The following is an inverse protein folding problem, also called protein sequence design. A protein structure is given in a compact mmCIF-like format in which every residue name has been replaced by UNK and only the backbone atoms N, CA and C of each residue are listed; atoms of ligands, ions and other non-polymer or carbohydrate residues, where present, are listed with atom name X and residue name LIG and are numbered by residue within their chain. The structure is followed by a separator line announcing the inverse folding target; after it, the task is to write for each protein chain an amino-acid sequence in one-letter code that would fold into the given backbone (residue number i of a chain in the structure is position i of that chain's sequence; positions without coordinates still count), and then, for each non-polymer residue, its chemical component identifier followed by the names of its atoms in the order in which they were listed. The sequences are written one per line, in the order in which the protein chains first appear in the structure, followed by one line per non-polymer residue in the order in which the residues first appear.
data_IF_171275534349
#
_entry.id   IF_171275534349
#
_cell.length_a   1.000
_cell.length_b   1.000
_cell.length_c   1.000
_cell.angle_alpha   90.00
_cell.angle_beta   90.00
_cell.angle_gamma   90.00
#
_symmetry.space_group_name_H-M   'P 1'
#
loop_
_entity.id
_entity.type
_entity.pdbx_description
1 polymer ?
#
# COMPACT_ATOMS: atom_id res chain seq x y z
N UNK A 1 -25.35 -3.70 -22.26
CA UNK A 1 -24.17 -4.14 -23.17
C UNK A 1 -23.99 -5.76 -23.70
N UNK A 2 -25.07 -6.80 -23.15
CA UNK A 2 -24.80 -7.96 -22.99
C UNK A 2 -23.38 -8.79 -22.19
N UNK A 3 -22.74 -8.11 -21.38
CA UNK A 3 -21.59 -8.52 -20.43
C UNK A 3 -22.67 -9.49 -19.30
N UNK A 4 -22.10 -10.14 -19.18
CA UNK A 4 -22.97 -11.15 -18.91
C UNK A 4 -21.19 -11.84 -17.64
N UNK A 5 -21.46 -11.77 -16.55
CA UNK A 5 -20.41 -12.64 -15.51
C UNK A 5 -20.48 -13.45 -15.21
N UNK A 6 -19.54 -15.03 -15.38
CA UNK A 6 -19.58 -16.12 -14.53
C UNK A 6 -19.33 -16.32 -13.13
N UNK A 7 -19.07 -15.59 -12.49
CA UNK A 7 -18.92 -15.48 -11.18
C UNK A 7 -19.26 -14.56 -10.29
N UNK A 8 -19.78 -14.11 -8.72
CA UNK A 8 -20.04 -13.15 -8.24
C UNK A 8 -21.43 -12.63 -8.48
N UNK A 9 -21.85 -11.35 -8.33
CA UNK A 9 -21.07 -10.36 -7.40
C UNK A 9 -20.44 -10.14 -5.99
N UNK A 10 -18.71 -10.43 -6.49
CA UNK A 10 -18.49 -10.59 -4.69
C UNK A 10 -18.76 -9.07 -4.40
N UNK A 11 -18.57 -9.15 -2.86
CA UNK A 11 -18.48 -7.66 -2.58
C UNK A 11 -17.26 -7.66 -1.38
N UNK A 12 -16.09 -6.44 -1.90
CA UNK A 12 -15.21 -6.24 -1.03
C UNK A 12 -15.69 -5.98 0.75
N UNK A 13 -16.87 -5.64 1.18
CA UNK A 13 -17.04 -5.55 2.11
C UNK A 13 -17.41 -6.59 2.89
N UNK A 14 -17.25 -7.42 2.68
CA UNK A 14 -17.86 -8.95 2.94
C UNK A 14 -16.54 -9.82 3.07
N UNK A 15 -15.29 -8.97 2.60
CA UNK A 15 -14.25 -9.65 2.44
C UNK A 15 -12.89 -8.92 3.60
N UNK A 16 -13.70 -8.76 4.96
CA UNK A 16 -12.74 -7.90 5.90
C UNK A 16 -11.60 -8.81 6.46
N UNK A 17 -11.97 -9.47 6.92
CA UNK A 17 -11.20 -10.64 7.28
C UNK A 17 -9.99 -10.92 6.63
N UNK A 18 -10.18 -11.18 5.37
CA UNK A 18 -8.87 -11.83 4.29
C UNK A 18 -7.77 -10.74 4.07
N UNK A 19 -8.53 -9.46 4.43
CA UNK A 19 -7.61 -7.78 4.56
C UNK A 19 -6.78 -7.63 5.29
N UNK A 20 -7.31 -8.15 6.71
CA UNK A 20 -6.75 -8.18 8.19
C UNK A 20 -5.48 -9.21 8.29
N UNK A 21 -5.92 -10.41 7.97
CA UNK A 21 -5.24 -10.94 8.01
C UNK A 21 -3.86 -10.99 6.52
N UNK A 22 -3.58 -10.40 5.51
CA UNK A 22 -2.83 -9.66 5.16
C UNK A 22 -2.00 -8.84 5.45
N UNK A 23 -2.40 -7.92 6.34
CA UNK A 23 -1.99 -7.11 7.19
C UNK A 23 -0.64 -7.41 8.08
N UNK A 24 -1.61 -8.25 9.20
CA UNK A 24 -1.35 -9.20 9.89
C UNK A 24 -0.37 -9.73 9.27
N UNK A 25 -0.04 -10.61 8.32
CA UNK A 25 1.16 -11.50 7.80
C UNK A 25 2.57 -10.66 7.32
N UNK A 26 1.95 -9.30 6.83
CA UNK A 26 3.36 -8.13 6.31
C UNK A 26 3.71 -7.98 7.13
N UNK A 27 3.10 -7.42 8.39
CA UNK A 27 3.40 -7.11 9.85
C UNK A 27 4.83 -7.82 10.43
N UNK A 28 4.12 -9.09 10.48
CA UNK A 28 4.73 -10.33 11.28
C UNK A 28 6.10 -10.83 10.27
N UNK A 29 6.21 -10.39 9.21
CA UNK A 29 7.39 -10.86 8.40
C UNK A 29 8.23 -9.64 8.34
N UNK A 30 7.29 -8.75 9.15
CA UNK A 30 8.41 -7.38 8.69
C UNK A 30 8.92 -6.36 7.90
N UNK A 31 7.60 -6.53 6.80
CA UNK A 31 7.40 -6.27 5.21
C UNK A 31 6.70 -4.89 5.20
N UNK A 32 5.77 -4.96 6.67
CA UNK A 32 4.97 -3.35 6.81
C UNK A 32 5.72 -2.95 8.22
N UNK A 33 4.99 -1.84 8.35
CA UNK A 33 5.10 -1.41 9.89
C UNK A 33 3.91 -0.49 10.10
N UNK A 34 3.70 0.59 11.76
CA UNK A 34 2.76 0.88 11.71
C UNK A 34 3.61 3.11 11.68
N UNK A 35 2.98 3.24 11.20
CA UNK A 35 3.57 5.18 10.79
C UNK A 35 2.43 6.09 11.51
N UNK A 36 2.94 6.27 12.68
CA UNK A 36 1.96 8.02 13.25
C UNK A 36 2.20 9.51 12.46
N UNK A 37 2.52 9.35 11.49
CA UNK A 37 2.60 10.58 10.58
C UNK A 37 1.19 11.27 10.69
N UNK A 38 1.09 12.64 11.28
CA UNK A 38 -0.17 13.28 11.03
C UNK A 38 -0.19 13.82 9.72
N UNK A 39 -1.43 13.99 8.89
CA UNK A 39 -1.67 15.14 7.78
C UNK A 39 -0.60 16.15 7.76
N UNK A 40 -0.41 16.72 8.82
CA UNK A 40 0.20 18.26 8.50
C UNK A 40 1.52 17.91 8.44
N UNK A 41 2.17 16.57 9.57
CA UNK A 41 3.80 16.28 8.87
C UNK A 41 3.99 15.91 7.94
N UNK A 42 2.66 15.26 6.64
CA UNK A 42 2.62 14.99 5.47
C UNK A 42 2.82 16.16 4.51
N UNK A 43 2.17 16.78 5.05
CA UNK A 43 2.13 18.33 4.27
C UNK A 43 2.87 18.90 4.28
N UNK A 44 3.98 18.81 5.50
CA UNK A 44 4.67 19.81 5.92
C UNK A 44 6.17 18.98 5.00
N UNK A 45 6.35 17.84 4.68
CA UNK A 45 7.29 16.97 4.27
C UNK A 45 7.02 16.97 2.55
N UNK A 46 5.80 17.25 2.06
CA UNK A 46 5.75 17.41 0.77
C UNK A 46 6.60 19.19 0.72
N UNK A 47 5.93 20.21 1.26
CA UNK A 47 6.06 21.64 0.91
C UNK A 47 7.92 21.59 1.19
N UNK A 48 8.32 20.73 2.47
CA UNK A 48 9.57 20.67 2.17
C UNK A 48 10.45 20.33 1.29
N UNK A 49 10.16 18.92 0.45
CA UNK A 49 10.32 18.60 -0.68
C UNK A 49 10.45 19.54 -2.19
N UNK A 50 8.93 20.09 -2.46
CA UNK A 50 9.07 20.80 -3.00
C UNK A 50 9.88 22.43 -2.81
N UNK A 51 9.92 22.66 -1.97
CA UNK A 51 11.30 23.99 -2.17
C UNK A 51 12.64 23.79 -2.06
N UNK A 52 12.99 21.84 -1.76
CA UNK A 52 14.16 21.21 -2.40
C UNK A 52 14.33 21.20 -3.78
N UNK A 53 13.18 21.31 -4.53
CA UNK A 53 13.35 20.28 -6.06
C UNK A 53 13.08 19.01 -6.00
N UNK A 54 12.70 18.32 -4.76
CA UNK A 54 12.90 17.12 -4.59
C UNK A 54 11.47 16.59 -4.89
N UNK A 55 11.79 15.41 -5.97
CA UNK A 55 10.50 14.28 -6.02
C UNK A 55 9.98 14.21 -4.52
N UNK A 56 8.68 14.38 -5.11
CA UNK A 56 7.65 14.39 -3.83
C UNK A 56 7.14 12.69 -3.55
N UNK A 57 7.24 12.30 -2.18
CA UNK A 57 6.97 10.87 -1.58
C UNK A 57 7.22 11.06 -0.17
N UNK A 58 6.53 9.80 0.19
CA UNK A 58 7.20 9.71 1.68
C UNK A 58 8.62 9.21 2.31
N UNK A 59 8.81 9.82 3.06
CA UNK A 59 10.69 10.05 3.22
C UNK A 59 10.89 8.41 4.60
N UNK A 60 10.07 7.74 4.57
CA UNK A 60 10.15 6.41 5.20
C UNK A 60 10.38 6.75 6.53
N UNK A 61 10.41 7.62 7.06
CA UNK A 61 10.79 8.08 9.25
C UNK A 61 10.35 7.29 9.84
N UNK A 62 9.25 6.26 9.94
CA UNK A 62 8.69 5.72 10.83
C UNK A 62 9.42 3.92 10.83
N UNK A 63 10.37 3.63 9.72
CA UNK A 63 10.23 2.12 9.37
C UNK A 63 10.81 1.80 10.71
N UNK A 64 11.78 2.15 11.52
CA UNK A 64 12.19 1.51 12.59
C UNK A 64 12.07 2.42 13.68
N UNK A 65 10.88 2.97 14.08
CA UNK A 65 10.87 3.13 15.58
C UNK A 65 10.67 1.73 16.68
N UNK A 66 11.24 2.40 17.95
CA UNK A 66 11.35 1.30 18.61
C UNK A 66 10.03 1.72 19.62
N UNK A 67 9.84 0.06 20.33
CA UNK A 67 8.62 0.44 21.18
C UNK A 67 7.96 1.29 22.11
N UNK A 68 9.20 2.00 22.64
CA UNK A 68 9.24 2.97 23.61
C UNK A 68 8.68 4.39 22.42
N UNK A 69 9.15 4.61 21.14
CA UNK A 69 8.75 5.73 20.74
C UNK A 69 7.06 5.38 20.23
N UNK A 70 6.81 4.19 19.66
CA UNK A 70 5.83 4.05 19.10
C UNK A 70 4.66 4.26 20.41
N UNK A 71 4.79 3.74 21.69
CA UNK A 71 3.98 4.11 22.63
C UNK A 71 4.29 5.55 22.93
N UNK A 72 5.01 6.23 22.87
CA UNK A 72 4.58 7.43 23.46
C UNK A 72 3.73 8.24 22.32
N UNK A 73 3.90 7.78 21.28
CA UNK A 73 3.06 8.54 19.90
C UNK A 73 1.59 8.12 19.97
N UNK A 74 1.37 6.72 20.74
CA UNK A 74 0.51 6.38 20.91
C UNK A 74 -0.34 7.15 22.14
N UNK A 75 0.42 7.55 22.92
CA UNK A 75 0.05 7.98 24.43
C UNK A 75 -0.55 9.54 24.12
N UNK A 76 -0.01 10.21 22.95
CA UNK A 76 -0.24 11.69 21.95
C UNK A 76 -2.05 11.26 21.74
N UNK A 77 -2.44 10.06 21.66
CA UNK A 77 -3.61 9.96 20.89
C UNK A 77 -3.55 9.59 19.25
N UNK A 78 -2.11 9.48 18.71
CA UNK A 78 -2.28 9.27 17.14
C UNK A 78 -2.19 7.79 16.82
N UNK A 79 -3.18 7.20 15.80
CA UNK A 79 -3.18 6.06 15.84
C UNK A 79 -2.54 6.16 13.95
N UNK A 80 -2.05 4.54 14.19
CA UNK A 80 -1.09 4.44 12.91
C UNK A 80 -1.64 3.93 11.95
N UNK A 81 -1.24 4.94 10.33
CA UNK A 81 -1.64 3.78 9.41
C UNK A 81 -0.44 2.31 9.36
N UNK A 82 -0.96 1.78 8.12
CA UNK A 82 0.28 0.49 8.00
C UNK A 82 0.70 0.97 6.74
N UNK A 83 2.00 0.88 6.73
CA UNK A 83 2.87 1.03 5.32
C UNK A 83 3.35 -0.28 5.45
N UNK A 84 3.81 -0.55 3.84
CA UNK A 84 4.29 -1.34 3.12
C UNK A 84 5.95 -0.95 2.59
N UNK A 85 6.83 -1.57 3.11
CA UNK A 85 8.20 -1.50 2.83
C UNK A 85 8.17 -1.12 1.43
N UNK A 86 9.01 -0.48 0.75
CA UNK A 86 9.44 -0.28 -0.79
C UNK A 86 10.96 -0.10 -0.87
N UNK A 87 11.80 -1.34 -0.94
CA UNK A 87 13.48 -0.88 -1.47
C UNK A 87 13.47 0.05 -2.95
N UNK A 88 13.48 1.07 -2.14
CA UNK A 88 14.37 2.25 -3.29
C UNK A 88 14.78 1.54 -4.50
N UNK A 89 15.80 0.53 -3.97
CA UNK A 89 16.84 0.40 -5.03
C UNK A 89 16.19 -0.79 -6.11
N UNK A 90 15.81 -1.36 -5.80
CA UNK A 90 14.57 -2.40 -6.55
C UNK A 90 14.59 -2.17 -7.53
N UNK A 91 14.18 -2.78 -8.93
CA UNK A 91 14.08 -3.10 -9.82
C UNK A 91 12.99 -3.77 -9.83
N UNK A 92 11.59 -3.49 -10.79
CA UNK A 92 10.22 -3.99 -10.65
C UNK A 92 10.35 -3.82 -12.35
N UNK A 93 9.87 -5.36 -12.78
CA UNK A 93 9.83 -5.01 -14.13
C UNK A 93 8.66 -6.89 -14.13
N UNK A 94 7.95 -6.48 -15.29
CA UNK A 94 7.17 -7.11 -15.99
C UNK A 94 6.87 -7.34 -17.27
N UNK A 95 6.61 -8.20 -17.93
CA UNK A 95 5.93 -8.25 -19.40
C UNK A 95 4.65 -7.93 -19.82
N UNK A 96 4.33 -6.40 -19.90
CA UNK A 96 2.84 -6.15 -20.33
C UNK A 96 2.88 -7.00 -21.59
N UNK A 97 1.22 -7.60 -21.55
CA UNK A 97 0.65 -7.75 -23.08
C UNK A 97 0.12 -6.62 -24.15
N UNK A 98 0.35 -5.28 -23.82
CA UNK A 98 0.70 -4.30 -24.67
C UNK A 98 1.26 -3.30 -24.70
N UNK A 99 2.58 -2.86 -23.89
CA UNK A 99 3.29 -2.51 -23.97
C UNK A 99 4.62 -3.10 -24.02
N UNK A 100 4.84 -4.38 -23.69
CA UNK A 100 5.99 -5.10 -23.84
C UNK A 100 6.73 -5.31 -22.52
N UNK A 101 8.24 -4.96 -22.39
CA UNK A 101 8.72 -4.97 -21.29
C UNK A 101 8.72 -3.91 -19.93
N UNK A 102 7.87 -3.96 -19.49
CA UNK A 102 8.19 -2.50 -18.36
C UNK A 102 9.04 -2.32 -16.90
N UNK A 103 10.04 -1.37 -16.57
CA UNK A 103 10.76 -1.31 -15.95
C UNK A 103 10.47 -0.49 -15.13
N UNK A 104 10.31 -0.25 -13.55
CA UNK A 104 10.22 0.61 -12.70
C UNK A 104 11.47 0.57 -11.64
N UNK A 105 11.88 1.96 -11.33
CA UNK A 105 12.80 1.53 -10.21
C UNK A 105 11.59 1.90 -8.35
N UNK A 106 11.81 1.26 -7.24
CA UNK A 106 11.28 1.00 -6.34
C UNK A 106 10.94 2.82 -5.98
N UNK A 107 12.27 3.60 -5.92
CA UNK A 107 12.68 4.82 -5.89
C UNK A 107 11.25 5.79 -6.71
N UNK A 108 10.73 5.56 -7.63
CA UNK A 108 9.54 6.06 -8.82
C UNK A 108 8.25 6.21 -7.56
N UNK A 109 8.21 4.75 -6.67
CA UNK A 109 6.72 4.95 -6.54
C UNK A 109 6.20 5.51 -5.34
N UNK A 110 6.83 6.62 -4.71
CA UNK A 110 6.62 7.75 -3.70
C UNK A 110 6.83 7.11 -2.41
N UNK A 111 8.19 6.39 -2.04
CA UNK A 111 8.37 5.81 -1.01
C UNK A 111 7.44 4.89 -0.42
N UNK A 112 7.03 4.47 1.06
CA UNK A 112 6.68 3.26 1.85
C UNK A 112 4.84 3.51 1.66
N UNK A 113 4.17 3.04 0.84
CA UNK A 113 2.80 2.88 0.40
C UNK A 113 1.81 2.69 1.41
N UNK A 114 1.05 3.42 2.11
CA UNK A 114 0.08 3.03 2.77
C UNK A 114 -0.92 2.21 2.36
N UNK A 115 -0.75 0.60 3.13
CA UNK A 115 -1.79 -0.64 2.79
C UNK A 115 -3.28 -0.77 3.91
N UNK A 116 -3.25 0.06 4.65
CA UNK A 116 -4.32 -0.21 5.62
C UNK A 116 -4.46 0.95 6.29
N UNK A 117 -6.05 1.58 6.55
CA UNK A 117 -6.11 3.19 7.20
C UNK A 117 -5.74 3.19 8.68
N UNK A 118 -5.92 3.93 9.17
CA UNK A 118 -5.57 3.71 10.89
C UNK A 118 -7.54 3.74 11.13
N UNK A 119 -7.40 2.53 12.64
CA UNK A 119 -8.20 1.85 13.32
C UNK A 119 -9.01 2.39 13.61
N UNK A 120 -10.88 2.52 13.34
CA UNK A 120 -11.79 3.28 13.54
C UNK A 120 -12.63 2.61 14.93
N UNK A 121 -12.52 1.29 14.78
CA UNK A 121 -13.27 0.75 16.37
C UNK A 121 -12.36 -0.39 16.82
N UNK A 122 -12.49 -1.50 16.94
CA UNK A 122 -11.64 -2.55 17.68
C UNK A 122 -11.24 -3.40 17.01
N UNK A 123 -11.00 -3.41 15.84
CA UNK A 123 -10.50 -4.13 14.72
C UNK A 123 -8.76 -3.80 14.83
N UNK A 124 -8.20 -4.49 14.33
CA UNK A 124 -6.66 -4.56 14.80
C UNK A 124 -6.23 -3.36 13.94
N UNK A 125 -6.39 -3.45 12.16
CA UNK A 125 -6.19 -2.22 11.28
C UNK A 125 -7.57 -1.52 11.09
N UNK A 126 -7.32 -0.54 10.17
CA UNK A 126 -8.25 0.49 9.24
C UNK A 126 -8.23 -0.43 8.14
N UNK A 127 -9.60 0.12 7.63
CA UNK A 127 -9.65 -0.51 6.17
C UNK A 127 -8.87 -0.46 4.78
N UNK A 128 -8.82 -1.43 4.60
CA UNK A 128 -7.52 -1.87 3.40
C UNK A 128 -7.77 -1.19 2.16
N UNK A 129 -6.53 -0.50 2.06
CA UNK A 129 -6.56 0.53 0.45
C UNK A 129 -6.27 -0.26 -0.63
N UNK A 130 -6.53 0.21 -2.03
CA UNK A 130 -6.83 -0.34 -3.36
C UNK A 130 -5.62 -1.57 -3.69
N UNK A 131 -4.48 -1.21 -3.65
CA UNK A 131 -3.06 -1.92 -3.84
C UNK A 131 -3.03 -3.18 -3.04
N UNK A 132 -3.30 -3.12 -1.97
CA UNK A 132 -3.69 -4.36 -0.87
C UNK A 132 -5.06 -5.60 -0.82
N UNK A 133 -5.74 -4.42 -1.28
CA UNK A 133 -7.56 -5.63 -1.91
C UNK A 133 -7.48 -5.78 -2.76
N UNK A 134 -6.74 -5.39 -3.65
CA UNK A 134 -7.10 -5.84 -4.83
C UNK A 134 -5.75 -7.00 -5.21
N UNK A 135 -4.45 -7.05 -4.19
CA UNK A 135 -3.40 -8.06 -4.58
C UNK A 135 -4.06 -9.25 -3.82
N UNK A 136 -4.81 -9.20 -2.78
CA UNK A 136 -5.65 -10.15 -2.33
C UNK A 136 -6.76 -10.79 -2.49
N UNK A 137 -7.68 -9.76 -3.21
CA UNK A 137 -8.80 -10.61 -3.89
C UNK A 137 -8.45 -11.19 -5.18
N UNK A 138 -7.27 -10.63 -5.95
CA UNK A 138 -7.00 -11.58 -7.51
C UNK A 138 -6.05 -12.21 -7.23
N UNK A 139 -5.31 -13.23 -5.73
CA UNK A 139 -4.76 -13.94 -5.68
C UNK A 139 -5.87 -15.36 -5.02
N UNK A 140 -6.86 -14.71 -4.52
CA UNK A 140 -8.11 -15.66 -3.67
C UNK A 140 -8.94 -15.84 -4.82
N UNK A 141 -9.43 -15.32 -6.10
CA UNK A 141 -10.44 -15.59 -6.90
C UNK A 141 -9.08 -15.73 -8.13
N UNK A 142 -8.11 -16.23 -8.04
CA UNK A 142 -6.86 -16.80 -9.13
C UNK A 142 -7.00 -16.04 -10.43
N UNK A 143 -6.89 -14.73 -10.75
CA UNK A 143 -6.29 -14.27 -11.37
C UNK A 143 -5.82 -14.42 -12.30
N UNK A 144 -5.75 -14.58 -13.74
CA UNK A 144 -4.48 -14.64 -14.37
C UNK A 144 -3.87 -13.77 -15.15
N UNK A 145 -5.32 -13.00 -15.87
CA UNK A 145 -4.61 -11.50 -16.39
C UNK A 145 -5.93 -10.57 -15.86
N UNK A 146 -5.17 -9.35 -15.79
CA UNK A 146 -5.62 -8.14 -15.30
C UNK A 146 -5.48 -7.51 -16.61
N UNK A 147 -6.75 -6.61 -16.98
CA UNK A 147 -6.98 -5.62 -17.78
C UNK A 147 -6.98 -4.69 -17.05
N UNK A 148 -6.37 -3.37 -17.79
CA UNK A 148 -6.26 -2.17 -16.33
C UNK A 148 -6.27 -1.04 -17.61
N UNK A 149 -6.36 0.26 -17.67
CA UNK A 149 -6.63 1.95 -18.11
C UNK A 149 -4.73 1.94 -17.91
N UNK A 150 -4.12 2.70 -18.99
CA UNK A 150 -2.46 3.01 -18.76
C UNK A 150 -2.40 3.95 -17.47
N UNK A 151 -3.25 4.77 -17.27
CA UNK A 151 -3.55 5.81 -16.40
C UNK A 151 -3.17 5.14 -14.90
N UNK A 152 -3.36 3.64 -14.53
CA UNK A 152 -2.75 2.64 -13.54
C UNK A 152 -1.63 1.98 -13.31
N UNK A 153 -1.12 2.34 -14.45
CA UNK A 153 0.36 1.62 -14.40
C UNK A 153 1.62 1.43 -13.15
N UNK A 154 1.60 2.69 -13.12
CA UNK A 154 2.59 2.80 -11.37
C UNK A 154 1.74 2.00 -10.40
N UNK A 155 0.63 1.64 -10.67
CA UNK A 155 -0.07 0.55 -9.41
C UNK A 155 0.25 -0.65 -9.52
N UNK A 156 0.69 -1.30 -10.92
CA UNK A 156 0.89 -2.44 -11.10
C UNK A 156 2.17 -2.79 -10.94
N UNK A 157 3.19 -2.19 -10.59
CA UNK A 157 4.57 -2.23 -9.70
C UNK A 157 4.36 -2.04 -8.50
N UNK A 158 3.51 -1.30 -7.76
CA UNK A 158 3.20 -1.54 -6.40
C UNK A 158 2.88 -2.54 -6.25
N UNK A 159 1.99 -3.12 -7.03
CA UNK A 159 0.72 -4.88 -6.79
C UNK A 159 1.72 -5.76 -7.05
N UNK A 160 3.08 -5.55 -8.10
CA UNK A 160 3.50 -6.55 -7.88
C UNK A 160 4.70 -6.98 -6.86
N UNK A 161 5.12 -5.90 -6.13
CA UNK A 161 5.37 -6.11 -4.73
C UNK A 161 4.87 -6.87 -3.82
N UNK A 162 3.57 -6.68 -3.65
CA UNK A 162 2.84 -7.39 -2.78
C UNK A 162 2.49 -8.86 -2.90
N UNK A 163 2.32 -9.17 -3.73
CA UNK A 163 2.17 -10.17 -4.84
C UNK A 163 3.55 -11.04 -4.18
#
# INVERSE_FOLDING_TARGET
LGMNWDEGPFFQTQRLDKYQQAVQTLLDKGLAYPCYCTPEELDEMRETQKAKGQAPGYDNRHRNLSESEKEKLAAEGRKPVIRFKIDSDRNITWQDAIRGTVTWKGSDLGGDMVIARAAEGEEPYGQALYNLAVVVDDLDMSISHVIRGEDHIANTAKQILLY
#
